data_IF_928750404428
#
_entry.id   IF_928750404428
#
_cell.length_a   1.000
_cell.length_b   1.000
_cell.length_c   1.000
_cell.angle_alpha   90.00
_cell.angle_beta   90.00
_cell.angle_gamma   90.00
#
_symmetry.space_group_name_H-M   'P 1'
#
loop_
_entity.id
_entity.type
_entity.pdbx_description
1 polymer ?
#
# COMPACT_ATOMS: atom_id res chain seq x y z
N UNK A 1 -17.92 -39.74 22.15
CA UNK A 1 -16.19 -39.27 22.09
C UNK A 1 -15.65 -39.76 21.20
N UNK A 2 -14.43 -38.61 20.92
CA UNK A 2 -15.80 -37.79 20.02
C UNK A 2 -15.14 -37.82 18.42
N UNK A 3 -16.30 -38.10 17.79
CA UNK A 3 -16.24 -37.60 16.24
C UNK A 3 -16.73 -36.26 16.26
N UNK A 4 -16.91 -35.11 16.69
CA UNK A 4 -17.02 -33.97 17.22
C UNK A 4 -16.19 -32.91 16.90
N UNK A 5 -14.95 -32.83 16.99
CA UNK A 5 -13.35 -32.38 16.91
C UNK A 5 -13.01 -32.07 15.41
N UNK A 6 -13.46 -33.41 14.37
CA UNK A 6 -12.61 -33.31 13.32
C UNK A 6 -13.33 -32.19 12.39
N UNK A 7 -14.63 -31.84 12.55
CA UNK A 7 -15.64 -31.08 12.14
C UNK A 7 -14.93 -29.49 12.55
N UNK A 8 -14.28 -29.46 13.62
CA UNK A 8 -13.96 -28.28 14.04
C UNK A 8 -12.65 -27.13 13.50
N UNK A 9 -11.58 -28.60 13.31
CA UNK A 9 -10.59 -28.24 12.76
C UNK A 9 -10.48 -27.50 11.03
N UNK A 10 -10.96 -28.51 10.56
CA UNK A 10 -11.60 -28.30 9.45
C UNK A 10 -12.55 -26.71 8.68
N UNK A 11 -12.96 -26.54 9.99
CA UNK A 11 -13.91 -25.52 9.47
C UNK A 11 -12.87 -24.02 10.56
N UNK A 12 -11.84 -24.51 10.91
CA UNK A 12 -10.65 -23.65 11.60
C UNK A 12 -10.12 -23.11 10.16
N UNK A 13 -8.99 -24.36 9.53
CA UNK A 13 -8.86 -23.99 8.09
C UNK A 13 -10.04 -23.26 7.28
N UNK A 14 -11.03 -23.49 6.61
CA UNK A 14 -12.04 -23.07 6.31
C UNK A 14 -11.79 -21.11 6.88
N UNK A 15 -11.85 -21.11 7.84
CA UNK A 15 -11.97 -19.78 8.42
C UNK A 15 -10.16 -19.14 7.78
N UNK A 16 -9.30 -19.74 7.74
CA UNK A 16 -7.83 -18.79 7.61
C UNK A 16 -7.57 -18.83 5.91
N UNK A 17 -8.59 -19.70 4.67
CA UNK A 17 -8.46 -19.52 3.74
C UNK A 17 -9.88 -18.68 3.46
N UNK A 18 -10.86 -18.76 4.11
CA UNK A 18 -11.95 -17.98 4.03
C UNK A 18 -11.64 -15.97 4.25
N UNK A 19 -11.03 -16.08 5.19
CA UNK A 19 -10.26 -14.85 5.50
C UNK A 19 -9.33 -13.80 4.97
N UNK A 20 -9.22 -14.71 3.77
CA UNK A 20 -8.26 -14.07 2.56
C UNK A 20 -9.55 -13.79 1.41
N UNK A 21 -11.03 -13.83 1.47
CA UNK A 21 -11.93 -13.77 0.72
C UNK A 21 -13.01 -13.07 1.27
N UNK A 22 -13.30 -13.22 2.88
CA UNK A 22 -14.27 -12.06 3.57
C UNK A 22 -13.77 -10.70 4.31
N UNK A 23 -12.75 -10.41 3.64
CA UNK A 23 -12.10 -9.20 3.34
C UNK A 23 -13.16 -8.18 2.81
N UNK A 24 -14.14 -8.77 1.57
CA UNK A 24 -14.85 -7.87 1.39
C UNK A 24 -16.12 -8.22 1.37
N UNK A 25 -16.72 -9.03 2.09
CA UNK A 25 -18.26 -9.04 2.35
C UNK A 25 -18.50 -9.47 3.65
N UNK A 26 -18.13 -9.26 4.77
CA UNK A 26 -18.34 -9.19 6.21
C UNK A 26 -18.87 -7.99 6.75
N UNK A 27 -19.23 -7.09 6.58
CA UNK A 27 -19.87 -5.98 7.20
C UNK A 27 -21.87 -6.06 7.26
N UNK A 28 -21.91 -6.95 8.14
CA UNK A 28 -22.72 -7.31 8.87
C UNK A 28 -22.92 -8.43 9.37
N UNK A 29 -23.03 -7.94 11.07
CA UNK A 29 -23.58 -8.68 12.07
C UNK A 29 -22.59 -10.16 12.96
N UNK A 30 -22.42 -9.90 13.88
CA UNK A 30 -22.64 -10.08 15.09
C UNK A 30 -21.98 -9.72 15.93
N UNK A 31 -22.63 -8.89 16.96
CA UNK A 31 -22.01 -8.36 18.11
C UNK A 31 -22.28 -9.83 19.13
N UNK A 32 -21.24 -9.58 20.08
CA UNK A 32 -20.94 -9.89 20.97
C UNK A 32 -19.59 -10.97 21.52
N UNK A 33 -18.59 -10.35 20.84
CA UNK A 33 -17.03 -10.27 21.61
C UNK A 33 -16.69 -8.92 21.43
N UNK A 34 -17.72 -7.86 21.32
CA UNK A 34 -16.64 -6.51 21.37
C UNK A 34 -16.34 -5.27 22.59
N UNK A 35 -15.03 -5.70 22.27
CA UNK A 35 -14.63 -4.57 23.41
C UNK A 35 -13.23 -3.57 22.84
N UNK A 36 -12.57 -4.81 22.52
CA UNK A 36 -11.32 -4.58 22.34
C UNK A 36 -11.36 -4.58 20.65
N UNK A 37 -12.36 -5.09 19.65
CA UNK A 37 -12.14 -4.84 18.12
C UNK A 37 -13.05 -3.99 18.24
N UNK A 38 -14.07 -3.07 18.61
CA UNK A 38 -14.77 -2.02 18.53
C UNK A 38 -13.89 -0.78 18.39
N UNK A 39 -12.65 -0.74 18.76
CA UNK A 39 -12.12 0.41 18.76
C UNK A 39 -11.24 0.71 17.56
N UNK A 40 -10.82 -0.52 16.48
CA UNK A 40 -9.59 -1.18 15.45
C UNK A 40 -10.76 -1.10 14.45
N UNK A 41 -12.37 -1.33 14.88
CA UNK A 41 -12.89 -0.96 13.43
C UNK A 41 -13.66 0.33 13.69
N UNK A 42 -13.59 1.02 14.63
CA UNK A 42 -14.03 2.44 14.70
C UNK A 42 -13.04 3.30 14.13
N UNK A 43 -11.31 2.74 14.13
CA UNK A 43 -10.67 2.97 13.98
C UNK A 43 -10.23 2.85 12.54
N UNK A 44 -10.51 1.55 11.94
CA UNK A 44 -11.15 1.81 10.57
C UNK A 44 -12.03 2.17 9.37
N UNK A 45 -13.63 1.98 10.24
CA UNK A 45 -14.64 3.10 9.46
C UNK A 45 -14.29 4.50 9.13
N UNK A 46 -13.70 5.08 10.36
CA UNK A 46 -13.05 6.12 10.66
C UNK A 46 -11.81 6.73 9.51
N UNK A 47 -11.16 5.50 9.27
CA UNK A 47 -10.07 5.53 8.12
C UNK A 47 -10.53 5.50 7.05
N UNK A 48 -11.95 4.67 6.51
CA UNK A 48 -12.75 4.75 5.27
C UNK A 48 -13.20 5.94 5.13
N UNK A 49 -13.93 6.18 5.73
CA UNK A 49 -14.47 7.74 6.23
C UNK A 49 -13.33 8.70 5.95
N UNK A 50 -12.25 8.80 6.25
CA UNK A 50 -11.55 9.94 6.33
C UNK A 50 -11.09 9.48 4.50
N UNK A 51 -10.69 8.65 3.56
CA UNK A 51 -10.21 8.18 2.74
C UNK A 51 -10.90 8.64 1.84
N UNK A 52 -12.59 8.90 2.06
CA UNK A 52 -13.49 8.92 1.39
C UNK A 52 -13.69 10.80 1.39
N UNK A 53 -13.67 11.34 2.54
CA UNK A 53 -13.43 12.26 2.61
C UNK A 53 -12.56 12.86 1.98
N UNK A 54 -11.09 12.46 2.35
CA UNK A 54 -9.88 13.45 1.63
C UNK A 54 -9.80 13.51 0.13
N UNK A 55 -10.03 12.04 -0.35
CA UNK A 55 -10.56 12.51 -1.69
C UNK A 55 -11.66 13.04 -2.41
N UNK A 56 -13.02 13.63 -1.42
CA UNK A 56 -13.62 14.46 -2.16
C UNK A 56 -13.24 16.27 -1.90
N UNK A 57 -12.25 15.99 -0.98
CA UNK A 57 -11.60 17.44 -1.01
C UNK A 57 -10.69 17.67 -1.87
N UNK A 58 -9.81 16.59 -2.21
CA UNK A 58 -9.26 16.86 -3.37
C UNK A 58 -9.88 17.18 -4.63
N UNK A 59 -10.68 16.37 -4.74
CA UNK A 59 -11.43 17.17 -6.22
C UNK A 59 -12.12 18.19 -6.08
N UNK A 60 -12.65 18.90 -4.91
CA UNK A 60 -12.81 20.10 -4.96
C UNK A 60 -12.37 20.40 -4.72
N UNK A 61 -10.59 20.64 -4.55
CA UNK A 61 -9.97 21.62 -5.10
C UNK A 61 -9.65 21.70 -6.31
N UNK A 62 -9.72 21.02 -6.98
CA UNK A 62 -9.76 21.01 -8.42
C UNK A 62 -10.32 21.17 -9.00
N UNK A 63 -11.56 20.84 -9.24
CA UNK A 63 -13.37 21.21 -9.76
C UNK A 63 -14.33 21.35 -8.78
N UNK A 64 -14.35 22.97 -8.87
CA UNK A 64 -15.55 23.42 -7.75
C UNK A 64 -17.24 22.41 -7.87
N UNK A 65 -17.53 22.35 -9.26
CA UNK A 65 -18.44 21.60 -9.35
C UNK A 65 -18.40 19.75 -10.69
N UNK A 66 -17.93 19.08 -9.80
CA UNK A 66 -18.32 17.94 -11.16
C UNK A 66 -19.66 17.50 -11.74
N UNK A 67 -19.10 17.34 -13.03
CA UNK A 67 -20.24 17.12 -14.16
C UNK A 67 -21.04 15.55 -13.75
N UNK A 68 -21.84 15.07 -14.20
CA UNK A 68 -22.50 13.98 -13.99
C UNK A 68 -22.22 12.58 -14.04
N UNK A 69 -20.88 12.40 -15.29
CA UNK A 69 -19.96 11.86 -15.24
C UNK A 69 -19.27 11.35 -14.08
N UNK A 70 -18.52 13.11 -14.11
CA UNK A 70 -17.30 12.71 -12.51
C UNK A 70 -17.68 12.45 -11.62
N UNK A 71 -18.97 12.75 -11.07
CA UNK A 71 -19.40 12.24 -9.97
C UNK A 71 -19.66 10.56 -10.34
N UNK A 72 -20.20 10.37 -11.04
CA UNK A 72 -20.56 8.76 -11.42
C UNK A 72 -19.14 8.08 -11.42
N UNK A 73 -17.86 8.35 -11.58
CA UNK A 73 -16.99 7.74 -11.44
C UNK A 73 -16.41 7.98 -9.64
N UNK A 74 -16.72 9.33 -9.31
CA UNK A 74 -16.14 9.43 -7.87
C UNK A 74 -17.43 8.56 -7.01
N UNK A 75 -18.56 8.38 -7.26
CA UNK A 75 -19.20 7.39 -6.96
C UNK A 75 -18.95 5.64 -6.95
N UNK A 76 -18.57 5.43 -8.17
CA UNK A 76 -17.79 4.16 -8.13
C UNK A 76 -16.31 4.21 -7.30
N UNK A 77 -15.48 4.93 -7.11
CA UNK A 77 -14.36 4.84 -6.64
C UNK A 77 -14.31 5.05 -5.22
N UNK A 78 -15.49 5.52 -4.69
CA UNK A 78 -15.72 5.97 -2.96
C UNK A 78 -17.01 4.97 -2.81
N UNK A 79 -17.58 4.15 -3.07
CA UNK A 79 -18.97 3.48 -2.72
C UNK A 79 -19.82 4.03 -2.10
N UNK A 80 -20.61 5.27 -3.35
CA UNK A 80 -21.06 6.39 -2.55
C UNK A 80 -22.14 6.44 -4.24
N UNK A 81 -23.46 6.98 -3.41
CA UNK A 81 -24.20 7.50 -4.31
C UNK A 81 -23.78 8.34 -5.29
N UNK A 82 -23.71 8.71 -6.50
CA UNK A 82 -23.74 10.30 -6.98
C UNK A 82 -24.39 11.42 -6.39
N UNK A 83 -25.77 11.62 -5.39
CA UNK A 83 -26.66 12.15 -4.92
C UNK A 83 -25.77 12.16 -3.54
N UNK A 84 -25.12 11.60 -3.37
CA UNK A 84 -24.58 11.93 -1.92
C UNK A 84 -23.33 12.96 -2.26
N UNK A 85 -22.51 12.05 -2.82
CA UNK A 85 -21.38 13.08 -3.78
C UNK A 85 -21.89 14.79 -4.04
N UNK A 86 -22.72 15.14 -5.05
CA UNK A 86 -23.65 16.37 -5.05
C UNK A 86 -23.80 17.36 -3.65
N UNK A 87 -24.77 16.62 -2.62
CA UNK A 87 -24.65 17.05 -1.42
C UNK A 87 -23.42 17.44 -0.63
N UNK A 88 -22.61 16.79 -1.05
CA UNK A 88 -21.19 16.81 0.04
C UNK A 88 -20.70 17.92 -0.83
N UNK A 89 -20.54 18.53 -2.10
CA UNK A 89 -20.02 19.53 -2.84
C UNK A 89 -21.05 20.86 -2.10
N UNK A 90 -22.25 20.53 -2.47
CA UNK A 90 -22.94 21.48 -2.21
C UNK A 90 -22.83 22.01 -0.69
N UNK A 91 -23.09 21.17 0.39
CA UNK A 91 -22.59 21.61 1.66
C UNK A 91 -20.98 22.15 2.08
N UNK A 92 -19.86 21.86 1.40
CA UNK A 92 -18.51 22.13 1.21
C UNK A 92 -18.18 24.19 1.10
N UNK A 93 -19.18 24.18 -0.16
CA UNK A 93 -19.32 25.46 -0.72
C UNK A 93 -20.36 26.13 0.40
N UNK A 94 -21.41 25.97 0.80
CA UNK A 94 -21.62 26.79 2.09
C UNK A 94 -20.76 26.68 3.33
N UNK A 95 -19.68 26.36 3.77
CA UNK A 95 -18.40 26.32 4.38
C UNK A 95 -17.75 27.14 3.72
N UNK A 96 -17.14 27.12 3.10
CA UNK A 96 -16.35 27.97 2.03
C UNK A 96 -16.82 29.56 2.07
N UNK A 97 -17.81 29.54 1.66
CA UNK A 97 -18.74 31.00 2.23
C UNK A 97 -18.73 31.81 3.16
N UNK A 98 -18.40 31.01 4.41
CA UNK A 98 -18.61 31.32 5.61
C UNK A 98 -17.15 31.43 6.15
N UNK A 99 -15.96 31.65 5.22
CA UNK A 99 -14.75 31.68 5.86
C UNK A 99 -14.52 33.02 5.02
N UNK A 100 -13.85 34.18 5.79
CA UNK A 100 -13.17 35.41 5.20
C UNK A 100 -11.84 35.10 4.05
N UNK A 101 -12.10 35.63 3.28
CA UNK A 101 -10.96 36.09 2.23
C UNK A 101 -10.39 37.40 3.23
N UNK A 102 -9.22 36.70 3.50
CA UNK A 102 -8.32 37.68 4.18
C UNK A 102 -6.95 37.90 3.99
N UNK A 103 -6.26 36.89 4.00
CA UNK A 103 -4.81 36.48 4.15
C UNK A 103 -4.29 37.40 3.08
N UNK A 104 -4.71 37.50 2.11
CA UNK A 104 -4.14 38.19 0.68
C UNK A 104 -4.29 39.92 1.56
N UNK A 105 -5.50 40.33 1.82
CA UNK A 105 -5.95 41.82 2.44
C UNK A 105 -4.47 41.70 3.79
N UNK A 106 -4.59 41.04 4.43
CA UNK A 106 -3.80 40.80 5.91
C UNK A 106 -2.24 41.73 5.68
N UNK A 107 -1.78 40.27 4.69
CA UNK A 107 -0.44 40.49 4.74
C UNK A 107 0.03 42.02 3.42
N UNK A 108 -1.28 41.74 2.59
CA UNK A 108 -1.04 42.93 1.88
C UNK A 108 -1.37 44.46 3.02
N UNK A 109 -2.27 44.19 3.82
CA UNK A 109 -2.52 45.25 5.07
C UNK A 109 -0.53 45.60 5.83
N UNK A 110 0.31 44.11 5.89
CA UNK A 110 1.53 44.30 6.23
C UNK A 110 1.95 44.89 5.40
N UNK A 111 2.06 45.02 3.96
CA UNK A 111 3.02 45.45 3.12
C UNK A 111 2.66 47.05 2.90
N UNK A 112 1.63 47.39 2.61
CA UNK A 112 0.79 48.83 2.78
C UNK A 112 0.94 49.52 3.71
N UNK A 113 0.97 48.84 5.36
CA UNK A 113 1.43 49.91 6.03
C UNK A 113 2.94 49.37 6.15
N UNK A 114 3.65 50.84 5.75
CA UNK A 114 5.04 51.54 6.03
C UNK A 114 4.85 51.68 7.49
N UNK A 115 4.45 51.62 8.20
CA UNK A 115 4.27 51.27 9.96
C UNK A 115 4.88 50.15 10.26
N UNK A 116 6.56 49.76 10.51
CA UNK A 116 6.79 49.35 11.55
C UNK A 116 6.13 49.65 12.66
N UNK A 117 5.28 48.45 12.95
CA UNK A 117 4.42 48.61 14.03
C UNK A 117 5.80 47.98 15.24
N UNK A 118 6.69 48.67 15.95
CA UNK A 118 7.85 48.05 16.52
C UNK A 118 7.18 47.14 17.55
N UNK A 119 8.46 46.04 17.45
CA UNK A 119 7.63 45.07 18.14
C UNK A 119 6.82 44.30 18.64
N UNK A 120 6.20 43.86 17.33
CA UNK A 120 5.21 42.51 17.01
C UNK A 120 6.10 41.80 16.83
N UNK A 121 5.59 40.68 17.45
CA UNK A 121 6.66 39.04 17.35
C UNK A 121 5.95 38.34 16.12
N UNK A 122 6.83 38.25 15.40
CA UNK A 122 6.53 37.75 13.79
C UNK A 122 6.30 36.09 14.11
N UNK A 123 6.58 35.67 15.30
CA UNK A 123 6.29 34.35 15.55
C UNK A 123 5.19 33.76 16.15
N UNK A 124 4.26 34.74 16.33
CA UNK A 124 2.83 34.55 17.30
C UNK A 124 2.10 33.29 16.36
N UNK A 125 1.55 32.26 17.41
CA UNK A 125 1.21 31.17 16.63
C UNK A 125 -0.44 31.40 17.03
N UNK A 126 -1.20 30.49 16.30
CA UNK A 126 -2.35 30.38 16.57
C UNK A 126 -2.86 29.42 17.35
N UNK A 127 -4.17 28.95 17.96
CA UNK A 127 -4.50 28.04 18.16
C UNK A 127 -4.11 26.34 18.39
N UNK A 128 -3.84 26.17 17.06
CA UNK A 128 -3.10 25.03 16.31
C UNK A 128 -1.69 25.09 16.41
N UNK A 129 -0.56 26.09 16.50
CA UNK A 129 0.37 26.18 16.82
C UNK A 129 1.67 26.77 15.62
N UNK A 130 0.26 27.23 14.39
CA UNK A 130 0.67 27.49 13.58
C UNK A 130 1.39 29.21 13.24
N UNK A 131 2.40 29.50 13.23
CA UNK A 131 3.08 30.54 12.87
C UNK A 131 2.15 31.38 11.51
N UNK A 132 2.60 32.89 11.19
CA UNK A 132 2.64 33.48 9.78
C UNK A 132 3.27 32.73 9.07
N UNK A 133 4.34 32.43 9.06
CA UNK A 133 5.61 31.79 7.99
C UNK A 133 5.07 30.13 8.03
N UNK A 134 4.56 29.40 8.73
CA UNK A 134 3.85 28.31 8.56
C UNK A 134 2.54 28.29 7.77
N UNK A 135 2.06 29.13 7.71
CA UNK A 135 0.54 29.22 6.97
C UNK A 135 0.72 29.82 5.56
N UNK A 136 1.71 30.98 5.48
CA UNK A 136 2.41 31.38 4.20
C UNK A 136 2.95 30.46 3.55
N UNK A 137 3.92 29.60 4.31
CA UNK A 137 4.94 28.21 3.29
C UNK A 137 3.23 27.00 2.89
N UNK A 138 2.28 26.95 3.50
CA UNK A 138 1.41 26.08 3.37
C UNK A 138 0.82 26.64 2.32
N UNK A 139 0.44 27.67 1.74
CA UNK A 139 -0.29 28.30 0.57
C UNK A 139 0.37 28.58 -0.45
N UNK A 140 2.22 28.47 -0.32
CA UNK A 140 2.70 28.69 -1.34
C UNK A 140 3.38 30.07 -1.81
N UNK A 141 3.07 30.80 -0.58
CA UNK A 141 3.28 32.76 -0.86
C UNK A 141 4.58 32.58 -0.82
N UNK A 142 5.34 33.60 -1.93
CA UNK A 142 6.39 34.43 -1.49
C UNK A 142 6.93 35.19 -0.81
N UNK A 143 5.58 35.85 0.54
CA UNK A 143 6.03 36.41 1.72
C UNK A 143 6.89 35.43 2.98
N UNK A 144 7.02 34.18 2.51
CA UNK A 144 7.60 33.85 3.49
C UNK A 144 9.42 34.16 3.48
N UNK A 145 10.03 35.11 2.18
CA UNK A 145 11.48 35.72 2.67
C UNK A 145 11.53 36.66 3.31
N UNK A 146 10.24 37.32 3.18
CA UNK A 146 9.72 39.01 3.87
C UNK A 146 9.73 38.35 4.93
N UNK A 147 8.85 37.23 5.89
CA UNK A 147 8.80 37.26 7.15
C UNK A 147 10.50 36.21 7.41
N UNK A 148 10.83 35.51 6.73
CA UNK A 148 12.17 35.09 7.32
C UNK A 148 13.51 36.05 7.70
N UNK A 149 13.35 37.20 6.72
CA UNK A 149 14.41 38.32 6.98
C UNK A 149 13.52 39.66 8.46
N UNK A 150 12.25 39.57 8.72
CA UNK A 150 11.94 39.88 9.72
C UNK A 150 12.34 38.87 11.22
N UNK A 151 12.87 37.92 11.05
CA UNK A 151 13.18 37.31 12.12
C UNK A 151 11.82 35.76 12.64
N UNK A 152 11.50 35.87 11.41
CA UNK A 152 10.66 34.23 11.74
C UNK A 152 11.20 32.81 11.99
N UNK A 153 10.80 32.04 12.39
CA UNK A 153 11.51 30.97 13.03
C UNK A 153 10.57 29.82 12.63
N UNK A 154 11.31 29.15 11.55
CA UNK A 154 10.90 27.97 11.06
C UNK A 154 10.72 26.56 12.23
N UNK A 155 10.20 27.04 13.05
CA UNK A 155 9.44 26.09 14.58
C UNK A 155 8.07 25.54 14.11
N UNK A 156 8.20 24.26 14.89
CA UNK A 156 6.96 23.27 14.67
C UNK A 156 5.82 23.84 15.36
N UNK A 157 4.56 23.73 14.52
CA UNK A 157 3.27 23.50 15.17
C UNK A 157 3.01 22.87 16.37
N UNK A 158 1.68 22.69 16.40
CA UNK A 158 1.09 21.88 17.77
C UNK A 158 1.28 20.44 17.01
N UNK A 159 1.52 19.87 16.46
CA UNK A 159 1.42 18.61 15.35
C UNK A 159 2.84 18.42 14.78
N UNK A 160 3.53 19.25 15.63
CA UNK A 160 5.42 18.86 15.18
C UNK A 160 5.43 19.04 13.66
N UNK A 161 4.66 20.10 13.37
CA UNK A 161 5.27 20.23 11.78
C UNK A 161 5.71 21.65 11.34
N UNK A 162 6.73 21.64 10.40
CA UNK A 162 7.47 22.93 10.38
C UNK A 162 7.10 23.21 9.02
N UNK A 163 7.18 25.04 8.58
CA UNK A 163 6.77 25.88 7.27
C UNK A 163 7.45 24.95 6.40
N UNK A 164 8.52 24.39 6.18
CA UNK A 164 9.79 23.20 5.27
C UNK A 164 8.27 22.52 5.33
N UNK A 165 7.95 21.27 6.30
CA UNK A 165 7.45 20.35 5.60
C UNK A 165 5.63 20.69 5.37
N UNK A 166 5.33 21.99 5.62
CA UNK A 166 4.07 22.46 4.98
C UNK A 166 4.22 22.39 3.48
N UNK A 167 5.14 23.09 3.14
CA UNK A 167 5.81 23.57 1.83
C UNK A 167 5.72 22.25 0.92
N UNK A 168 6.87 21.59 1.43
CA UNK A 168 6.87 20.25 0.66
C UNK A 168 5.68 19.48 0.84
N UNK A 169 4.71 19.27 1.75
CA UNK A 169 3.57 18.62 1.21
C UNK A 169 2.65 18.95 0.39
N UNK A 170 2.58 20.31 0.14
CA UNK A 170 1.73 20.96 -0.88
C UNK A 170 2.42 21.64 -2.21
N UNK A 171 3.66 20.31 -2.10
CA UNK A 171 4.48 20.84 -3.56
C UNK A 171 5.14 21.94 -3.61
N UNK A 172 4.94 22.90 -2.88
CA UNK A 172 5.36 24.66 -3.10
C UNK A 172 6.83 24.65 -3.51
N UNK A 173 7.64 24.11 -4.43
CA UNK A 173 9.08 24.18 -4.74
C UNK A 173 9.52 25.16 -4.79
N UNK A 174 9.36 26.17 -5.25
CA UNK A 174 9.98 27.95 -4.77
C UNK A 174 9.56 27.84 -3.73
N UNK A 175 8.90 28.06 -2.48
CA UNK A 175 8.73 28.51 -1.54
C UNK A 175 9.86 27.10 -0.25
N UNK A 176 10.15 25.90 -0.67
CA UNK A 176 11.13 25.00 -0.35
C UNK A 176 12.20 25.68 -0.33
N UNK A 177 12.86 25.79 -1.61
CA UNK A 177 14.33 26.31 -1.65
C UNK A 177 14.24 28.16 -1.14
N UNK A 178 13.55 28.39 -0.92
CA UNK A 178 13.49 29.91 -0.02
C UNK A 178 13.94 29.47 1.03
N UNK A 179 13.14 28.96 2.19
CA UNK A 179 13.21 28.25 3.43
C UNK A 179 14.51 27.35 3.59
N UNK A 180 15.44 26.80 2.30
CA UNK A 180 16.28 26.13 2.51
C UNK A 180 17.37 27.46 2.75
N UNK A 181 17.79 28.22 1.27
CA UNK A 181 18.38 29.15 1.13
C UNK A 181 18.93 30.36 2.18
N UNK A 182 17.89 30.56 2.99
CA UNK A 182 17.88 31.87 4.01
C UNK A 182 18.82 31.56 5.20
N UNK A 183 20.38 32.12 4.85
CA UNK A 183 21.23 32.52 5.67
C UNK A 183 20.59 32.80 7.27
N UNK A 184 20.11 34.03 7.25
CA UNK A 184 20.29 34.58 8.49
C UNK A 184 19.09 34.01 9.45
N UNK A 185 20.03 33.35 10.34
CA UNK A 185 20.23 32.50 11.47
C UNK A 185 18.74 31.48 11.75
N UNK A 186 18.24 31.07 11.76
CA UNK A 186 17.65 29.39 11.81
C UNK A 186 17.38 28.50 10.47
N UNK A 187 18.46 27.82 10.54
CA UNK A 187 18.83 26.58 9.46
C UNK A 187 17.61 25.83 9.92
N UNK A 188 16.48 25.61 8.51
CA UNK A 188 15.51 24.64 8.57
C UNK A 188 16.16 23.67 9.66
N UNK A 189 15.33 22.90 10.64
CA UNK A 189 15.36 21.47 10.80
C UNK A 189 15.01 21.13 10.19
N UNK A 190 15.77 20.10 8.95
CA UNK A 190 15.49 19.83 8.03
C UNK A 190 14.87 17.98 8.05
N UNK A 191 15.58 17.60 9.27
CA UNK A 191 15.52 16.36 9.74
C UNK A 191 14.39 16.43 10.61
N UNK A 192 13.45 16.96 11.41
CA UNK A 192 12.52 17.48 12.07
C UNK A 192 11.33 16.33 11.25
N UNK A 193 10.71 15.36 12.47
CA UNK A 193 9.71 14.72 12.17
C UNK A 193 8.38 15.05 12.66
N UNK A 194 7.30 14.97 12.25
CA UNK A 194 6.18 15.08 12.08
C UNK A 194 5.59 14.05 13.50
N UNK A 195 4.38 14.78 14.52
CA UNK A 195 4.15 14.00 15.51
C UNK A 195 2.90 13.26 15.34
N UNK A 196 2.38 12.92 14.03
CA UNK A 196 1.18 11.88 13.63
C UNK A 196 2.05 10.45 13.25
N UNK A 197 2.99 10.23 12.17
CA UNK A 197 3.82 9.13 11.61
C UNK A 197 5.07 9.41 12.07
N UNK A 198 5.85 10.68 12.53
CA UNK A 198 7.33 10.36 12.64
C UNK A 198 7.41 10.69 11.01
N UNK A 199 6.88 11.40 10.09
CA UNK A 199 7.61 11.43 9.12
C UNK A 199 8.47 12.85 8.77
N UNK A 200 9.50 13.10 8.39
CA UNK A 200 10.47 14.00 7.75
C UNK A 200 9.89 14.65 6.14
N UNK A 201 10.22 16.07 6.14
CA UNK A 201 10.02 16.18 4.66
C UNK A 201 10.45 15.99 3.76
N UNK A 202 11.59 14.86 3.81
CA UNK A 202 12.15 13.80 2.92
C UNK A 202 11.36 13.03 2.70
N UNK A 203 10.57 11.92 3.64
CA UNK A 203 9.49 10.86 3.58
C UNK A 203 8.27 11.72 2.67
N UNK A 204 7.94 13.07 3.07
CA UNK A 204 6.76 13.41 2.28
C UNK A 204 6.96 13.75 1.04
N UNK A 205 8.44 14.65 0.43
CA UNK A 205 8.43 14.68 -0.89
C UNK A 205 8.18 13.38 -1.81
N UNK A 206 9.16 11.88 -1.00
CA UNK A 206 9.42 10.84 -1.91
C UNK A 206 7.81 10.54 -2.10
N UNK A 207 6.92 10.55 -0.45
CA UNK A 207 5.44 9.69 -0.90
C UNK A 207 4.71 10.70 -2.06
N UNK A 208 4.91 11.87 -2.01
CA UNK A 208 3.96 12.19 -3.13
C UNK A 208 5.01 12.77 -4.15
N UNK A 209 5.98 12.01 -4.56
CA UNK A 209 6.79 11.89 -5.49
C UNK A 209 7.18 13.38 -6.38
N UNK A 210 7.68 13.99 -5.71
CA UNK A 210 8.12 15.59 -6.14
C UNK A 210 9.70 15.46 -6.21
N UNK A 211 10.43 14.93 -7.16
CA UNK A 211 11.84 14.68 -7.37
C UNK A 211 12.31 16.20 -7.79
N UNK A 212 12.11 17.04 -8.06
CA UNK A 212 12.52 18.43 -7.54
C UNK A 212 12.53 19.07 -6.33
N UNK A 213 11.68 18.51 -5.28
CA UNK A 213 12.05 18.94 -3.94
C UNK A 213 13.07 17.86 -3.15
N UNK A 214 13.07 16.15 -3.36
CA UNK A 214 13.83 15.45 -3.11
C UNK A 214 15.43 16.18 -3.60
N UNK A 215 15.56 16.09 -4.94
CA UNK A 215 17.02 16.84 -5.35
C UNK A 215 16.99 17.94 -4.44
N UNK A 216 16.27 19.09 -4.41
CA UNK A 216 16.95 20.51 -3.20
C UNK A 216 17.42 19.80 -2.02
N UNK A 217 16.45 19.00 -1.46
CA UNK A 217 16.62 18.31 -0.05
C UNK A 217 18.12 17.91 0.26
N UNK A 218 17.75 17.04 -0.83
CA UNK A 218 19.29 16.49 -0.44
C UNK A 218 21.09 16.53 -0.96
N UNK A 219 20.62 18.19 -1.26
CA UNK A 219 21.90 19.20 -1.66
C UNK A 219 22.07 20.01 -0.12
N UNK A 220 21.10 19.12 1.28
CA UNK A 220 21.40 20.24 2.55
C UNK A 220 22.43 19.48 3.02
N UNK A 221 23.75 20.21 3.62
CA UNK A 221 24.43 19.40 4.75
C UNK A 221 23.50 18.94 5.59
N UNK A 222 23.90 17.19 6.17
CA UNK A 222 23.37 16.75 7.37
C UNK A 222 22.07 16.30 7.12
N UNK A 223 21.36 16.41 5.90
CA UNK A 223 19.89 15.23 5.76
C UNK A 223 20.19 14.11 5.70
N UNK A 224 19.55 13.49 6.58
CA UNK A 224 19.19 11.99 7.06
C UNK A 224 18.44 11.23 6.01
N UNK A 225 19.07 10.71 4.74
CA UNK A 225 18.90 10.06 3.71
C UNK A 225 17.68 8.75 3.75
N UNK A 226 18.17 7.96 5.22
CA UNK A 226 17.91 6.87 5.63
C UNK A 226 16.81 7.03 6.95
N UNK A 227 16.32 8.16 6.99
CA UNK A 227 15.41 8.19 8.46
C UNK A 227 14.44 7.47 8.00
N UNK A 228 13.67 7.32 9.63
CA UNK A 228 12.72 6.33 9.65
C UNK A 228 11.81 6.85 10.33
N UNK A 229 10.33 6.54 9.91
CA UNK A 229 8.94 6.94 10.02
C UNK A 229 9.26 6.12 11.22
N UNK A 230 7.61 6.31 12.33
CA UNK A 230 7.44 5.36 13.39
C UNK A 230 6.86 4.10 12.90
N UNK A 231 7.13 3.64 11.63
CA UNK A 231 7.09 2.48 11.32
C UNK A 231 8.29 1.33 10.46
N UNK A 232 9.43 2.41 10.94
CA UNK A 232 10.49 2.20 10.26
C UNK A 232 10.69 2.23 8.79
N UNK A 233 9.92 2.99 8.04
CA UNK A 233 9.47 3.10 6.69
C UNK A 233 10.83 4.40 6.43
N UNK A 234 11.40 4.28 5.30
CA UNK A 234 12.40 5.65 5.27
C UNK A 234 12.23 5.98 3.77
N UNK A 235 12.42 6.90 3.40
CA UNK A 235 11.58 8.07 2.40
C UNK A 235 11.81 6.99 0.85
N UNK A 236 12.87 6.31 0.57
CA UNK A 236 13.03 4.91 0.05
C UNK A 236 11.47 4.19 -0.39
N UNK A 237 11.43 3.66 0.93
CA UNK A 237 9.61 3.04 1.06
C UNK A 237 8.60 3.66 0.53
N UNK A 238 8.49 4.83 0.64
CA UNK A 238 7.55 5.60 0.66
C UNK A 238 7.38 6.09 -0.98
N UNK A 239 8.80 6.22 -1.81
CA UNK A 239 8.56 6.24 -2.93
C UNK A 239 8.30 5.13 -3.78
N UNK A 240 8.58 3.93 -3.24
CA UNK A 240 8.32 2.93 -3.81
C UNK A 240 6.98 2.52 -4.24
N UNK A 241 6.21 2.65 -2.89
CA UNK A 241 4.93 2.17 -2.35
C UNK A 241 3.87 2.83 -3.16
N UNK A 242 4.06 4.10 -3.72
CA UNK A 242 3.48 4.41 -5.20
C UNK A 242 4.38 4.46 -6.37
N UNK A 243 4.95 4.32 -6.58
CA UNK A 243 5.64 3.57 -8.00
C UNK A 243 6.54 5.28 -8.29
N UNK A 244 7.00 5.88 -7.70
CA UNK A 244 7.67 7.51 -8.04
C UNK A 244 8.88 6.79 -8.58
N UNK A 245 9.10 6.28 -9.50
CA UNK A 245 10.72 6.07 -10.05
C UNK A 245 11.44 7.13 -9.89
N UNK A 246 11.48 8.09 -10.81
CA UNK A 246 12.10 9.03 -10.16
C UNK A 246 13.06 9.86 -8.94
N UNK A 247 12.08 9.41 -8.00
CA UNK A 247 12.34 9.94 -6.54
C UNK A 247 13.12 8.54 -5.97
N UNK A 248 12.84 7.45 -6.57
CA UNK A 248 13.75 5.88 -6.27
C UNK A 248 14.93 6.11 -6.86
N UNK A 249 15.10 6.73 -8.04
CA UNK A 249 16.52 6.70 -8.77
C UNK A 249 17.42 7.93 -8.20
N UNK A 250 16.89 8.94 -8.03
CA UNK A 250 17.46 10.23 -6.95
C UNK A 250 17.72 9.22 -5.89
N UNK A 251 16.80 9.01 -4.86
CA UNK A 251 17.27 8.41 -3.32
C UNK A 251 18.52 7.29 -3.45
N UNK A 252 18.46 6.51 -4.72
CA UNK A 252 19.07 5.35 -4.41
C UNK A 252 20.78 5.83 -4.78
N UNK A 253 20.65 6.87 -5.83
CA UNK A 253 21.77 7.48 -6.44
C UNK A 253 22.46 8.29 -5.69
N UNK A 254 21.91 8.93 -4.19
CA UNK A 254 22.26 9.52 -3.16
C UNK A 254 22.91 8.54 -1.86
N UNK A 255 22.87 7.44 -2.17
CA UNK A 255 23.04 6.53 -0.90
C UNK A 255 21.73 5.93 -0.01
N UNK A 256 20.23 6.06 -0.60
CA UNK A 256 19.27 5.14 0.59
C UNK A 256 19.89 3.59 0.30
N UNK A 257 19.30 3.15 1.71
CA UNK A 257 19.49 1.60 1.60
C UNK A 257 18.25 1.01 1.62
N UNK A 258 18.64 0.36 -0.22
CA UNK A 258 17.86 -0.52 -0.43
C UNK A 258 16.83 -1.76 -0.07
N UNK A 259 17.72 -2.40 1.06
CA UNK A 259 17.73 -3.29 2.07
C UNK A 259 17.04 -2.87 3.22
N UNK A 260 16.78 -1.48 3.74
CA UNK A 260 15.91 -1.40 4.70
C UNK A 260 15.06 -1.85 4.94
N UNK A 261 14.74 -2.30 6.32
CA UNK A 261 13.62 -3.27 6.78
C UNK A 261 12.39 -2.12 7.60
N UNK A 262 11.14 -2.19 7.43
CA UNK A 262 10.28 -1.59 8.35
C UNK A 262 10.02 -2.40 9.68
N UNK A 263 9.04 -2.02 10.34
CA UNK A 263 8.50 -2.91 12.04
C UNK A 263 7.96 -4.11 11.32
N UNK A 264 7.53 -4.22 10.44
CA UNK A 264 7.20 -5.36 9.69
C UNK A 264 8.53 -6.45 8.85
N UNK A 265 9.45 -6.02 9.03
CA UNK A 265 10.58 -6.54 7.90
C UNK A 265 9.83 -6.46 6.30
N UNK A 266 9.00 -5.41 6.29
CA UNK A 266 9.16 -4.95 4.53
C UNK A 266 10.43 -4.28 4.35
N UNK A 267 10.87 -4.34 2.93
CA UNK A 267 11.42 -3.47 2.11
C UNK A 267 11.26 -2.60 1.22
N UNK A 268 11.92 -1.92 0.29
CA UNK A 268 11.95 -1.15 -0.49
C UNK A 268 11.31 -2.12 -2.15
N UNK A 269 11.72 -3.22 -2.22
CA UNK A 269 11.72 -4.46 -3.20
C UNK A 269 10.22 -4.87 -2.82
N UNK A 270 9.79 -4.80 -1.56
CA UNK A 270 8.58 -5.39 -1.68
C UNK A 270 7.48 -4.67 -1.88
N UNK A 271 7.58 -3.02 -1.10
CA UNK A 271 6.50 -2.19 -1.74
C UNK A 271 6.58 -1.80 -3.32
N UNK A 272 7.51 -2.01 -4.02
CA UNK A 272 7.57 -1.70 -5.73
C UNK A 272 7.05 -2.85 -6.27
N UNK A 273 6.91 -4.21 -5.82
CA UNK A 273 6.38 -5.58 -6.08
C UNK A 273 5.03 -5.57 -6.14
N UNK A 274 4.82 -4.65 -4.35
CA UNK A 274 3.11 -5.07 -4.43
C UNK A 274 2.41 -3.59 -5.16
N UNK A 275 3.11 -2.57 -5.76
CA UNK A 275 2.72 -1.90 -6.46
C UNK A 275 2.77 -1.96 -7.76
N UNK A 276 3.49 -2.94 -8.52
CA UNK A 276 3.29 -3.94 -9.70
C UNK A 276 3.99 -2.93 -10.89
N UNK A 277 5.38 -2.29 -10.34
CA UNK A 277 6.33 -1.66 -11.34
C UNK A 277 7.45 -2.46 -11.74
N UNK A 278 7.24 -3.41 -12.37
CA UNK A 278 8.34 -4.31 -13.30
C UNK A 278 10.16 -3.36 -13.21
N UNK A 279 9.84 -2.61 -13.96
CA UNK A 279 10.62 -1.06 -13.81
C UNK A 279 11.52 -0.98 -12.83
N UNK A 280 11.33 -0.79 -12.09
CA UNK A 280 11.37 -0.79 -10.42
C UNK A 280 12.19 -1.33 -9.96
N UNK A 281 11.17 -2.51 -9.61
CA UNK A 281 11.91 -3.58 -9.40
C UNK A 281 12.91 -4.08 -9.92
N UNK A 282 13.26 -4.37 -11.00
CA UNK A 282 14.76 -4.46 -11.92
C UNK A 282 15.62 -3.47 -11.76
N UNK A 283 15.39 -2.20 -11.65
CA UNK A 283 16.14 -1.25 -10.84
C UNK A 283 16.55 -1.26 -9.68
N UNK A 284 15.96 -1.50 -8.48
CA UNK A 284 16.05 -1.97 -7.22
C UNK A 284 17.19 -3.28 -6.69
N UNK A 285 16.69 -4.54 -7.79
CA UNK A 285 17.58 -5.60 -8.06
C UNK A 285 18.86 -5.23 -8.34
N UNK A 286 18.87 -4.63 -9.34
CA UNK A 286 20.42 -3.78 -10.11
C UNK A 286 21.17 -3.20 -8.77
N UNK A 287 20.48 -2.34 -8.50
CA UNK A 287 21.15 -1.83 -6.66
C UNK A 287 21.78 -2.38 -5.77
N UNK A 288 21.08 -3.96 -5.84
CA UNK A 288 21.58 -4.70 -4.42
C UNK A 288 20.80 -5.03 -3.43
N UNK A 289 19.09 -4.89 -4.17
CA UNK A 289 18.13 -5.38 -3.53
C UNK A 289 18.46 -6.70 -3.25
N UNK A 290 17.70 -7.24 -2.09
CA UNK A 290 17.91 -8.52 -1.42
C UNK A 290 16.47 -8.98 -2.23
N UNK A 291 17.05 -10.21 -3.79
CA UNK A 291 15.69 -10.98 -4.08
C UNK A 291 14.89 -12.03 -3.05
N UNK A 292 16.18 -12.47 -1.93
CA UNK A 292 14.84 -13.33 -0.77
C UNK A 292 15.11 -12.82 0.41
N UNK A 293 14.38 -11.25 0.88
CA UNK A 293 14.72 -10.86 1.74
C UNK A 293 13.37 -11.14 2.14
N UNK A 294 12.90 -11.32 3.19
CA UNK A 294 11.44 -11.43 4.21
C UNK A 294 10.59 -11.24 4.81
N UNK A 295 9.61 -10.30 5.04
CA UNK A 295 9.04 -10.39 6.19
C UNK A 295 8.72 -10.57 6.87
N UNK A 296 8.06 -10.07 8.76
CA UNK A 296 7.82 -10.62 9.40
C UNK A 296 7.19 -11.80 9.46
N UNK A 297 6.36 -12.33 8.49
CA UNK A 297 5.28 -13.42 7.89
C UNK A 297 5.73 -14.36 7.21
N UNK A 298 7.43 -13.95 6.96
CA UNK A 298 7.89 -15.41 6.07
C UNK A 298 7.46 -14.92 4.37
N UNK A 299 6.95 -13.77 4.03
CA UNK A 299 6.75 -13.30 2.62
C UNK A 299 7.65 -12.77 1.93
N UNK A 300 8.45 -13.17 0.61
CA UNK A 300 8.96 -13.13 0.02
C UNK A 300 8.07 -12.16 -1.47
N UNK A 301 9.24 -11.05 -2.17
CA UNK A 301 8.96 -10.29 -3.13
C UNK A 301 7.90 -11.06 -4.15
N UNK A 302 8.49 -12.53 -4.47
CA UNK A 302 7.96 -13.23 -5.48
C UNK A 302 6.43 -13.77 -5.11
N UNK A 303 6.30 -14.41 -3.90
CA UNK A 303 4.79 -14.49 -2.73
C UNK A 303 4.18 -13.30 -3.25
N UNK A 304 4.58 -12.07 -3.40
CA UNK A 304 3.63 -10.68 -2.78
C UNK A 304 3.51 -10.55 -4.38
N UNK A 305 4.23 -10.99 -5.33
CA UNK A 305 4.17 -10.59 -7.17
C UNK A 305 3.08 -11.67 -7.41
N UNK A 306 3.19 -12.98 -7.08
CA UNK A 306 2.57 -13.99 -7.12
C UNK A 306 1.27 -13.93 -7.13
N UNK A 307 0.84 -13.33 -5.99
CA UNK A 307 -0.81 -13.25 -4.91
C UNK A 307 -1.43 -11.87 -5.73
N UNK A 308 -0.57 -10.66 -6.07
CA UNK A 308 -0.85 -9.46 -6.82
C UNK A 308 -1.52 -9.72 -8.29
N UNK A 309 -0.60 -10.93 -9.07
CA UNK A 309 -0.70 -11.29 -10.27
C UNK A 309 -0.38 -10.29 -11.25
N UNK A 310 1.31 -9.63 -10.57
CA UNK A 310 2.27 -9.26 -11.14
C UNK A 310 3.14 -9.81 -12.11
N UNK A 311 2.18 -10.59 -12.99
CA UNK A 311 3.28 -11.50 -14.25
C UNK A 311 4.22 -10.76 -14.75
N UNK A 312 4.67 -9.70 -15.40
CA UNK A 312 6.46 -9.02 -15.14
C UNK A 312 6.91 -8.80 -14.04
N UNK A 313 6.61 -8.65 -13.26
CA UNK A 313 7.41 -8.38 -11.70
C UNK A 313 8.11 -9.64 -11.31
N UNK A 314 7.32 -11.13 -11.65
CA UNK A 314 7.39 -11.89 -11.44
C UNK A 314 8.55 -13.01 -12.16
N UNK A 315 8.37 -12.83 -13.67
CA UNK A 315 9.34 -12.64 -14.56
C UNK A 315 10.66 -11.54 -14.16
N UNK A 316 10.81 -10.91 -13.72
CA UNK A 316 11.84 -9.86 -13.56
C UNK A 316 12.40 -10.46 -12.33
N UNK A 317 11.70 -10.94 -11.11
CA UNK A 317 12.27 -11.79 -10.08
C UNK A 317 13.07 -12.71 -10.59
N UNK A 318 11.80 -13.59 -11.12
CA UNK A 318 12.65 -14.60 -11.60
C UNK A 318 14.35 -14.76 -12.28
N UNK A 319 14.09 -13.74 -12.85
CA UNK A 319 15.59 -13.80 -13.88
C UNK A 319 16.59 -13.61 -12.61
N UNK A 320 16.32 -13.44 -11.24
CA UNK A 320 17.64 -12.80 -10.81
C UNK A 320 17.29 -14.30 -9.60
N UNK A 321 16.91 -15.26 -9.97
CA UNK A 321 17.08 -16.79 -9.52
C UNK A 321 16.73 -16.31 -8.11
N UNK A 322 15.46 -16.17 -7.53
CA UNK A 322 14.88 -16.20 -5.66
C UNK A 322 15.26 -17.62 -5.40
N UNK A 323 14.98 -17.12 -3.94
CA UNK A 323 14.34 -18.94 -3.69
C UNK A 323 12.65 -19.13 -4.28
N UNK A 324 12.34 -19.88 -4.93
CA UNK A 324 11.21 -19.93 -5.11
C UNK A 324 10.51 -21.22 -4.48
N UNK A 325 11.25 -21.79 -3.38
CA UNK A 325 10.51 -22.63 -2.40
C UNK A 325 10.06 -21.93 -1.24
N UNK A 326 10.32 -20.41 -1.10
CA UNK A 326 10.44 -19.43 0.25
C UNK A 326 8.89 -19.81 0.78
N UNK A 327 8.31 -20.00 1.50
CA UNK A 327 7.62 -20.42 2.66
C UNK A 327 6.98 -19.32 3.26
N UNK A 328 6.06 -18.76 3.61
CA UNK A 328 5.66 -18.01 4.66
C UNK A 328 5.37 -18.87 5.70
N UNK A 329 4.70 -17.80 7.20
CA UNK A 329 4.35 -18.45 8.19
C UNK A 329 3.56 -19.72 7.99
N UNK A 330 2.70 -19.80 7.50
CA UNK A 330 1.50 -20.02 7.30
C UNK A 330 1.89 -21.62 5.81
N UNK A 331 3.25 -21.34 5.32
CA UNK A 331 3.65 -22.53 5.17
C UNK A 331 3.73 -22.06 3.21
N UNK A 332 3.07 -21.64 2.92
CA UNK A 332 2.68 -21.71 1.11
C UNK A 332 3.94 -20.84 0.91
N UNK A 333 3.71 -21.73 -0.28
CA UNK A 333 4.93 -21.43 -1.47
C UNK A 333 4.49 -19.99 -2.21
N UNK A 334 5.19 -19.26 -3.09
CA UNK A 334 4.79 -18.62 -4.27
C UNK A 334 3.70 -19.36 -5.33
N UNK A 335 3.98 -20.70 -5.20
CA UNK A 335 3.32 -21.52 -6.23
C UNK A 335 1.98 -21.86 -5.61
N UNK A 336 2.14 -21.90 -4.40
CA UNK A 336 0.78 -22.35 -3.45
C UNK A 336 0.12 -20.95 -3.67
N UNK A 337 0.29 -20.14 -3.18
CA UNK A 337 -0.43 -18.91 -3.50
C UNK A 337 -1.22 -18.22 -4.74
N UNK A 338 -0.05 -18.36 -5.74
CA UNK A 338 -0.69 -18.41 -6.97
C UNK A 338 -2.08 -19.40 -7.26
N UNK A 339 -1.85 -20.40 -7.13
CA UNK A 339 -2.66 -21.27 -7.30
C UNK A 339 -4.23 -20.65 -6.34
N UNK A 340 -4.29 -20.58 -4.98
CA UNK A 340 -5.36 -20.27 -4.58
C UNK A 340 -5.63 -18.50 -4.96
N UNK A 341 -5.02 -17.36 -5.93
CA UNK A 341 -5.53 -16.81 -6.47
C UNK A 341 -5.50 -17.02 -7.90
N UNK A 342 -6.12 -18.14 -8.29
CA UNK A 342 -6.17 -18.50 -9.99
C UNK A 342 -5.15 -17.61 -11.08
N UNK A 343 -4.44 -17.43 -10.62
CA UNK A 343 -3.24 -16.82 -11.20
C UNK A 343 -2.54 -18.05 -12.15
N UNK A 344 -2.94 -18.54 -13.66
CA UNK A 344 -2.40 -19.91 -14.21
C UNK A 344 -0.95 -19.01 -15.20
N UNK A 345 -0.82 -17.89 -15.40
CA UNK A 345 0.12 -17.75 -16.27
C UNK A 345 1.57 -17.85 -15.14
N UNK A 346 1.42 -17.12 -14.05
CA UNK A 346 2.37 -17.00 -13.07
C UNK A 346 2.81 -19.06 -12.44
N UNK A 347 1.51 -19.37 -12.20
CA UNK A 347 1.77 -20.58 -11.56
C UNK A 347 2.46 -21.38 -13.24
N UNK A 348 2.25 -21.27 -14.39
CA UNK A 348 2.73 -21.89 -15.32
C UNK A 348 4.55 -21.27 -15.30
N UNK A 349 4.58 -19.82 -14.93
CA UNK A 349 5.74 -19.11 -14.74
C UNK A 349 6.78 -20.16 -13.77
N UNK A 350 6.23 -20.05 -12.41
CA UNK A 350 6.96 -20.68 -11.67
C UNK A 350 7.25 -22.17 -11.83
N UNK A 351 6.24 -23.23 -12.52
CA UNK A 351 6.69 -24.80 -12.74
C UNK A 351 7.49 -24.63 -13.49
N UNK A 352 7.53 -23.59 -15.14
CA UNK A 352 8.86 -23.95 -15.34
C UNK A 352 10.37 -23.21 -15.58
N UNK A 353 10.34 -22.73 -13.82
CA UNK A 353 11.52 -22.49 -13.09
C UNK A 353 11.81 -23.38 -12.29
N UNK A 354 11.09 -24.25 -11.93
CA UNK A 354 11.52 -25.47 -11.46
C UNK A 354 10.71 -25.78 -9.75
N UNK A 355 9.73 -24.69 -9.49
CA UNK A 355 8.90 -24.65 -8.49
C UNK A 355 7.99 -26.44 -8.11
N UNK A 356 8.37 -26.67 -7.27
CA UNK A 356 7.78 -28.37 -6.80
C UNK A 356 6.37 -28.60 -6.47
N UNK A 357 5.78 -29.28 -7.36
CA UNK A 357 4.65 -29.51 -7.91
C UNK A 357 3.98 -30.14 -6.97
N UNK A 358 4.96 -31.47 -5.69
CA UNK A 358 4.14 -32.17 -4.95
C UNK A 358 4.49 -32.02 -3.53
N UNK A 359 4.02 -30.50 -3.66
CA UNK A 359 4.39 -29.77 -1.96
C UNK A 359 3.05 -30.26 -1.29
N UNK A 360 3.22 -31.53 -0.20
CA UNK A 360 2.72 -31.12 1.26
C UNK A 360 3.05 -31.17 2.61
N UNK A 361 1.98 -30.01 3.37
CA UNK A 361 2.63 -29.89 4.21
C UNK A 361 1.75 -30.26 5.99
N UNK A 362 1.71 -30.46 6.58
CA UNK A 362 1.26 -30.63 7.86
C UNK A 362 -0.01 -29.80 7.54
N UNK A 363 -0.61 -28.67 7.00
CA UNK A 363 -1.72 -27.64 7.02
C UNK A 363 -1.93 -27.44 5.87
N UNK A 364 -1.04 -27.65 4.34
CA UNK A 364 -1.37 -27.50 2.98
C UNK A 364 -1.56 -28.70 2.40
N UNK A 365 -2.26 -28.81 1.55
CA UNK A 365 -2.84 -29.39 0.29
C UNK A 365 -1.95 -29.17 -0.68
N UNK A 366 -1.75 -30.53 -1.51
CA UNK A 366 -0.95 -30.49 -2.44
C UNK A 366 -1.43 -28.71 -3.55
N UNK A 367 -1.00 -28.50 -4.69
CA UNK A 367 -1.49 -27.56 -5.19
C UNK A 367 -2.74 -27.80 -6.22
N UNK A 368 -2.76 -28.99 -6.55
CA UNK A 368 -4.20 -29.75 -6.84
C UNK A 368 -5.29 -29.55 -5.82
N UNK A 369 -5.07 -29.90 -4.48
CA UNK A 369 -5.83 -29.97 -3.61
C UNK A 369 -6.48 -28.66 -3.40
N UNK A 370 -5.68 -27.47 -3.22
CA UNK A 370 -5.67 -26.32 -3.14
C UNK A 370 -6.53 -25.34 -4.25
N UNK A 371 -6.24 -25.61 -5.42
CA UNK A 371 -6.87 -24.92 -6.46
C UNK A 371 -8.54 -25.65 -6.85
N UNK A 372 -8.45 -26.68 -6.22
CA UNK A 372 -9.82 -27.26 -5.88
C UNK A 372 -10.61 -26.81 -4.70
N UNK A 373 -9.79 -26.61 -4.24
CA UNK A 373 -11.03 -26.07 -2.51
C UNK A 373 -11.30 -24.64 -2.81
N UNK A 374 -10.38 -24.45 -3.60
CA UNK A 374 -10.39 -22.31 -3.87
C UNK A 374 -11.71 -22.27 -4.98
N UNK A 375 -11.43 -23.10 -5.48
CA UNK A 375 -12.40 -23.11 -7.06
C UNK A 375 -11.74 -22.65 -8.16
N UNK A 376 -9.87 -22.34 -7.96
CA UNK A 376 -9.22 -21.76 -9.37
C UNK A 376 -9.44 -22.72 -10.05
N UNK A 377 -10.15 -22.61 -11.03
CA UNK A 377 -10.68 -23.99 -12.33
C UNK A 377 -9.31 -23.15 -13.60
N UNK A 378 -9.00 -21.90 -13.58
CA UNK A 378 -8.21 -22.02 -14.64
C UNK A 378 -6.51 -22.59 -14.25
N UNK A 379 -6.31 -22.17 -12.83
CA UNK A 379 -5.20 -23.50 -12.89
C UNK A 379 -5.27 -24.46 -12.39
N UNK A 380 -6.65 -25.15 -12.16
CA UNK A 380 -6.78 -26.54 -11.95
C UNK A 380 -6.38 -27.06 -13.40
N UNK A 381 -7.00 -26.39 -14.32
CA UNK A 381 -7.06 -27.29 -15.39
C UNK A 381 -5.74 -26.79 -15.89
N UNK A 382 -5.13 -26.52 -16.08
CA UNK A 382 -3.21 -26.01 -16.21
C UNK A 382 -2.38 -27.20 -15.60
N UNK A 383 -2.65 -27.32 -14.82
CA UNK A 383 -2.31 -28.58 -13.35
C UNK A 383 -2.54 -29.83 -13.73
N UNK A 384 -3.61 -29.88 -13.88
CA UNK A 384 -4.07 -31.53 -14.68
C UNK A 384 -3.67 -31.83 -16.11
N UNK A 385 -3.69 -30.04 -17.39
CA UNK A 385 -2.99 -30.61 -18.46
C UNK A 385 -1.94 -30.69 -18.44
N UNK A 386 -1.07 -30.86 -17.19
CA UNK A 386 0.47 -30.84 -17.08
C UNK A 386 0.33 -32.22 -16.40
N UNK A 387 -0.55 -32.94 -15.84
CA UNK A 387 -0.52 -34.33 -15.30
C UNK A 387 0.25 -34.31 -14.05
N UNK A 388 0.04 -33.37 -13.10
CA UNK A 388 -0.50 -33.55 -12.03
C UNK A 388 -1.24 -34.44 -11.41
N UNK A 389 -0.75 -35.41 -11.01
CA UNK A 389 -1.45 -36.46 -9.91
C UNK A 389 -2.61 -36.02 -9.15
N UNK A 390 -3.94 -35.84 -9.41
CA UNK A 390 -5.15 -35.77 -9.36
C UNK A 390 -5.56 -36.46 -7.66
N UNK A 391 -4.76 -38.27 -7.92
CA UNK A 391 -5.26 -39.15 -7.06
C UNK A 391 -4.46 -38.93 -5.86
N UNK A 392 -3.17 -38.32 -5.45
CA UNK A 392 -2.79 -38.00 -4.28
C UNK A 392 -3.80 -37.40 -3.00
N UNK A 393 -3.55 -38.04 -1.66
CA UNK A 393 -4.34 -37.91 -0.46
C UNK A 393 -3.63 -36.82 0.14
N UNK A 394 -4.39 -35.76 0.63
CA UNK A 394 -3.90 -34.53 1.68
C UNK A 394 -3.75 -35.67 2.88
N UNK A 395 -3.60 -34.75 3.85
CA UNK A 395 -3.37 -34.80 5.95
C UNK A 395 -4.27 -35.60 6.07
N UNK A 396 -5.46 -35.66 6.11
CA UNK A 396 -6.85 -35.98 5.68
C UNK A 396 -7.07 -37.37 5.42
N UNK A 397 -6.38 -37.86 4.07
CA UNK A 397 -6.60 -38.93 3.36
C UNK A 397 -7.61 -38.89 1.97
N UNK A 398 -7.94 -37.30 1.70
CA UNK A 398 -8.86 -36.88 1.06
C UNK A 398 -8.39 -36.57 -0.45
N UNK A 399 -8.62 -37.46 -1.70
CA UNK A 399 -8.39 -36.77 -2.91
C UNK A 399 -8.78 -35.23 -3.23
N UNK A 400 -8.14 -34.74 -4.21
CA UNK A 400 -8.38 -33.41 -4.73
C UNK A 400 -9.88 -33.05 -4.99
N UNK A 401 -10.75 -34.54 -5.33
CA UNK A 401 -12.27 -34.97 -6.44
C UNK A 401 -13.41 -34.98 -5.09
N UNK A 402 -12.63 -35.29 -3.82
CA UNK A 402 -13.62 -35.02 -2.62
C UNK A 402 -13.41 -34.10 -1.63
N UNK A 403 -12.56 -33.00 -1.95
CA UNK A 403 -12.19 -32.09 -1.35
C UNK A 403 -13.04 -31.10 -2.28
N UNK A 404 -13.89 -31.17 -3.24
CA UNK A 404 -14.51 -30.35 -4.14
C UNK A 404 -15.70 -29.77 -3.01
N UNK A 405 -16.11 -27.98 -3.65
CA UNK A 405 -17.06 -27.28 -2.41
C UNK A 405 -18.42 -27.67 -2.88
N UNK A 406 -19.35 -27.74 -2.08
CA UNK A 406 -20.42 -28.19 -2.13
C UNK A 406 -21.17 -27.06 -2.94
N UNK A 407 -22.10 -27.52 -4.30
CA UNK A 407 -22.41 -26.56 -4.97
C UNK A 407 -21.60 -26.32 -6.54
N UNK A 408 -20.18 -26.58 -6.42
CA UNK A 408 -19.31 -26.56 -7.56
C UNK A 408 -19.57 -27.39 -8.40
N UNK A 409 -20.70 -27.38 -9.28
CA UNK A 409 -20.61 -28.17 -10.43
C UNK A 409 -19.49 -27.72 -11.58
N UNK A 410 -18.91 -26.84 -11.96
CA UNK A 410 -17.63 -26.67 -12.91
C UNK A 410 -16.87 -27.75 -12.50
N UNK A 411 -16.01 -26.78 -11.50
CA UNK A 411 -15.26 -28.00 -11.05
C UNK A 411 -15.17 -29.50 -10.96
N UNK A 412 -16.64 -29.43 -10.64
CA UNK A 412 -16.68 -31.34 -10.24
C UNK A 412 -16.54 -31.87 -12.08
N UNK A 413 -17.33 -31.17 -12.30
CA UNK A 413 -17.03 -31.13 -14.47
C UNK A 413 -16.13 -31.39 -14.45
N UNK A 414 -14.97 -30.41 -14.43
CA UNK A 414 -13.76 -30.49 -14.77
C UNK A 414 -12.74 -31.95 -14.54
N UNK A 415 -13.33 -32.42 -13.25
CA UNK A 415 -12.38 -33.81 -13.15
C UNK A 415 -13.21 -34.97 -13.01
N UNK A 416 -14.75 -34.75 -14.03
CA UNK A 416 -15.13 -35.38 -14.60
C UNK A 416 -14.77 -36.11 -15.86
N UNK A 417 -14.61 -34.54 -16.29
CA UNK A 417 -14.16 -34.79 -18.26
C UNK A 417 -12.68 -35.62 -18.43
N UNK A 418 -11.83 -34.91 -17.16
CA UNK A 418 -10.68 -35.16 -17.12
C UNK A 418 -10.26 -37.03 -16.62
N UNK A 419 -10.96 -37.25 -15.96
CA UNK A 419 -10.93 -38.54 -15.23
C UNK A 419 -11.29 -39.81 -17.00
N UNK A 420 -12.62 -39.14 -17.37
CA UNK A 420 -13.06 -40.00 -18.64
C UNK A 420 -11.96 -40.06 -19.76
N UNK A 421 -11.01 -38.86 -19.76
CA UNK A 421 -10.04 -38.93 -20.99
C UNK A 421 -8.65 -40.33 -20.67
N UNK A 422 -8.65 -40.00 -19.31
CA UNK A 422 -7.43 -40.92 -18.84
C UNK A 422 -8.04 -41.95 -18.66
N UNK A 423 -9.10 -42.69 -18.94
CA UNK A 423 -10.18 -44.15 -19.02
C UNK A 423 -9.81 -44.82 -20.25
N UNK A 424 -10.21 -43.62 -21.18
CA UNK A 424 -10.21 -43.68 -22.79
C UNK A 424 -8.27 -44.09 -23.45
N UNK A 425 -7.59 -43.19 -23.03
CA UNK A 425 -6.21 -43.23 -22.70
C UNK A 425 -5.18 -44.42 -22.26
N UNK A 426 -5.67 -45.08 -21.03
CA UNK A 426 -5.17 -45.86 -19.74
C UNK A 426 -6.08 -46.90 -19.96
N UNK A 427 -6.27 -48.00 -20.37
CA UNK A 427 -6.56 -49.13 -20.24
C UNK A 427 -6.41 -49.48 -18.84
N UNK A 428 -7.92 -49.45 -18.38
CA UNK A 428 -7.79 -50.56 -17.32
C UNK A 428 -7.24 -50.19 -15.86
N UNK A 429 -8.11 -49.29 -14.76
CA UNK A 429 -7.95 -50.06 -13.36
C UNK A 429 -9.25 -49.41 -12.54
N UNK A 430 -10.16 -50.03 -11.73
CA UNK A 430 -10.61 -49.87 -10.72
C UNK A 430 -11.48 -48.86 -10.07
N UNK A 431 -12.70 -48.43 -9.81
CA UNK A 431 -13.62 -48.22 -9.00
C UNK A 431 -13.42 -48.95 -7.61
N UNK A 432 -13.14 -49.08 -6.26
CA UNK A 432 -13.37 -49.36 -4.85
C UNK A 432 -14.11 -47.97 -4.35
N UNK A 433 -15.08 -48.22 -3.80
CA UNK A 433 -16.05 -47.46 -3.28
C UNK A 433 -15.94 -46.41 -2.26
#
# INVERSE_FOLDING_TARGET
MPQSEAWTEGAQLLSQAANIRKEKDAESDKEQEDNVDEQKTKGKRQRASWHQKSLLERVFQTTQYPDLSQRSLLASQLGMSPRKIQIWFQNRRTKEKGKPTSTEEKVKVIKENKEDVPGTDVNIQNKSGNTLLFIAASMGHTSVSYLLSRGATQQPNHAGQTPLFAAVQNGHERVVRMLLEHKNGTAPSINLREFEFGESALHMAALMGYGSIVRTLLTQDGIQINSRDYENYTPLHHGCINGHREVCDILIAHGSDVNAKSSEGFTPLHAATIFGDSALVDHLLRNGADVNSLDSKGWSSLTFAAREGHEQVVLTLLSFKPNIETKTDEGFTPLLVSCCRDRPTIVESLMTHGAATDISTSQIQSPVHLATLTSSRSVLLLLLSRGLDFRIKDTHGKTAGMVIRPGDQETKRIFQEHFEKTLYDGGTAFFGE
#
